data_IF_892572526921
#
_entry.id   IF_892572526921
#
_cell.length_a   1.000
_cell.length_b   1.000
_cell.length_c   1.000
_cell.angle_alpha   90.00
_cell.angle_beta   90.00
_cell.angle_gamma   90.00
#
_symmetry.space_group_name_H-M   'P 1'
#
loop_
_entity.id
_entity.type
_entity.pdbx_description
1 polymer ?
#
# COMPACT_ATOMS: atom_id res chain seq x y z
N UNK A 1 17.40 -59.06 35.91
CA UNK A 1 17.75 -58.83 34.46
C UNK A 1 16.42 -58.20 33.80
N UNK A 2 16.30 -57.53 33.22
CA UNK A 2 15.39 -56.57 32.08
C UNK A 2 15.70 -55.10 32.18
N UNK A 3 16.46 -54.66 30.95
CA UNK A 3 15.93 -54.30 29.74
C UNK A 3 15.17 -53.56 29.54
N UNK A 4 14.94 -52.34 29.31
CA UNK A 4 15.35 -51.14 28.01
C UNK A 4 14.99 -50.10 28.61
N UNK A 5 15.82 -49.58 28.74
CA UNK A 5 16.08 -47.48 29.36
C UNK A 5 15.68 -47.56 27.83
N UNK A 6 14.51 -46.68 27.99
CA UNK A 6 13.92 -45.86 26.25
C UNK A 6 14.75 -44.82 26.08
N UNK A 7 16.00 -45.12 24.95
CA UNK A 7 16.24 -43.82 24.67
C UNK A 7 14.94 -42.93 23.50
N UNK A 8 15.42 -41.83 24.22
CA UNK A 8 14.44 -40.48 24.01
C UNK A 8 15.42 -40.60 22.47
N UNK A 9 14.12 -40.90 21.37
CA UNK A 9 14.62 -40.00 20.31
C UNK A 9 14.19 -38.33 20.19
N UNK A 10 15.49 -37.95 19.97
CA UNK A 10 15.23 -36.73 20.13
C UNK A 10 14.71 -36.12 18.51
N UNK A 11 13.29 -35.99 18.71
CA UNK A 11 12.61 -36.02 17.11
C UNK A 11 12.54 -34.68 17.35
N UNK A 12 13.89 -33.95 17.34
CA UNK A 12 13.82 -32.18 17.37
C UNK A 12 12.96 -31.97 15.75
N UNK A 13 11.68 -32.57 15.52
CA UNK A 13 11.19 -31.91 14.73
C UNK A 13 10.97 -29.94 14.10
N UNK A 14 12.65 -29.69 13.20
CA UNK A 14 12.72 -28.54 13.29
C UNK A 14 11.27 -28.61 12.16
N UNK A 15 10.69 -27.47 12.63
CA UNK A 15 9.40 -26.61 12.26
C UNK A 15 10.05 -25.54 10.87
N UNK A 16 10.14 -26.28 10.01
CA UNK A 16 10.36 -25.87 8.45
C UNK A 16 9.12 -24.48 8.78
N UNK A 17 9.69 -23.82 9.21
CA UNK A 17 8.86 -22.27 9.12
C UNK A 17 8.86 -22.52 7.39
N UNK A 18 7.89 -23.03 6.52
CA UNK A 18 8.06 -22.17 5.05
C UNK A 18 6.56 -21.30 5.37
N UNK A 19 6.36 -20.18 5.84
CA UNK A 19 5.86 -18.97 5.94
C UNK A 19 6.98 -17.98 4.71
N UNK A 20 7.03 -18.16 3.38
CA UNK A 20 7.36 -17.78 2.45
C UNK A 20 6.34 -17.56 1.34
N UNK A 21 5.14 -16.49 2.09
CA UNK A 21 4.00 -15.70 1.11
C UNK A 21 5.38 -13.98 0.66
N UNK A 22 5.75 -14.58 -0.33
CA UNK A 22 6.39 -13.26 -0.49
C UNK A 22 4.91 -12.76 -1.74
N UNK A 23 4.15 -11.88 -0.52
CA UNK A 23 3.35 -11.32 -1.74
C UNK A 23 4.33 -9.90 -2.02
N UNK A 24 4.76 -10.15 -3.28
CA UNK A 24 5.11 -9.21 -4.14
C UNK A 24 3.80 -8.71 -4.87
N UNK A 25 3.53 -7.89 -4.23
CA UNK A 25 1.80 -6.86 -4.49
C UNK A 25 2.44 -5.98 -5.29
N UNK A 26 2.70 -6.39 -6.61
CA UNK A 26 2.81 -4.90 -7.86
C UNK A 26 1.48 -4.03 -7.39
N UNK A 27 2.61 -2.96 -6.95
CA UNK A 27 1.45 -1.89 -6.71
C UNK A 27 1.58 -1.32 -8.10
N UNK A 28 0.80 -1.28 -8.80
CA UNK A 28 1.18 -1.17 -10.24
C UNK A 28 0.54 0.53 -10.27
N UNK A 29 -0.73 1.05 -9.62
CA UNK A 29 -1.11 2.30 -9.33
C UNK A 29 -1.55 2.75 -7.77
N UNK A 30 -0.91 1.75 -6.90
CA UNK A 30 -0.95 1.66 -5.67
C UNK A 30 0.36 3.07 -5.26
N UNK A 31 0.60 3.51 -4.19
CA UNK A 31 1.51 4.19 -3.55
C UNK A 31 1.22 4.17 -1.82
N UNK A 32 2.08 3.58 -1.39
CA UNK A 32 2.43 3.88 0.00
C UNK A 32 3.37 4.87 0.44
N UNK A 33 2.47 5.63 1.09
CA UNK A 33 3.39 7.21 1.68
C UNK A 33 3.33 7.11 3.35
N UNK A 34 4.46 6.83 3.61
CA UNK A 34 4.95 6.91 4.89
C UNK A 34 5.18 8.11 5.88
N UNK A 35 4.44 9.12 6.15
CA UNK A 35 4.95 10.50 6.87
C UNK A 35 3.82 11.21 8.33
N UNK A 36 4.38 12.07 8.86
CA UNK A 36 3.69 12.51 10.05
C UNK A 36 3.68 14.52 9.21
N UNK A 37 3.66 14.32 7.91
CA UNK A 37 3.28 15.91 7.63
C UNK A 37 2.09 16.01 7.71
N UNK A 38 1.63 17.44 7.74
CA UNK A 38 -0.03 17.89 7.69
C UNK A 38 -0.09 17.01 6.24
N UNK A 39 -1.75 16.22 6.72
CA UNK A 39 -2.91 15.84 5.52
C UNK A 39 -2.74 16.45 3.77
N UNK A 40 -2.66 17.51 3.91
CA UNK A 40 -2.74 18.33 2.79
C UNK A 40 -1.86 18.35 1.85
N UNK A 41 -0.25 18.37 2.64
CA UNK A 41 0.56 18.04 2.13
C UNK A 41 1.32 16.70 1.70
N UNK A 42 0.56 15.70 2.39
CA UNK A 42 0.44 14.38 2.00
C UNK A 42 0.09 14.29 0.35
N UNK A 43 -1.46 14.57 0.76
CA UNK A 43 -2.38 14.69 -0.49
C UNK A 43 -1.41 15.15 -1.91
N UNK A 44 -0.93 16.43 -1.71
CA UNK A 44 -0.61 17.02 -2.70
C UNK A 44 0.70 16.34 -3.20
N UNK A 45 1.44 15.89 -2.44
CA UNK A 45 3.00 14.98 -2.71
C UNK A 45 2.12 13.52 -3.18
N UNK A 46 1.25 13.19 -2.92
CA UNK A 46 0.60 11.73 -3.44
C UNK A 46 -0.34 12.40 -4.93
N UNK A 47 -1.15 13.23 -5.18
CA UNK A 47 -1.20 13.53 -6.31
C UNK A 47 -0.15 13.84 -7.18
N UNK A 48 0.75 14.64 -7.12
CA UNK A 48 2.12 14.70 -7.85
C UNK A 48 2.81 13.65 -8.05
N UNK A 49 3.20 12.79 -7.25
CA UNK A 49 3.94 11.66 -7.84
C UNK A 49 2.78 10.95 -8.77
N UNK A 50 1.50 10.35 -9.02
CA UNK A 50 0.54 10.09 -9.56
C UNK A 50 0.42 10.72 -10.41
N UNK A 51 0.68 12.04 -11.11
CA UNK A 51 0.73 12.63 -12.25
C UNK A 51 1.95 12.37 -12.87
N UNK A 52 2.92 12.30 -12.08
CA UNK A 52 4.12 12.29 -13.13
C UNK A 52 4.49 10.49 -13.35
N UNK A 53 3.45 10.13 -13.02
CA UNK A 53 3.53 8.25 -13.60
C UNK A 53 2.10 8.08 -14.82
N UNK A 54 1.94 9.89 -15.21
CA UNK A 54 0.56 9.49 -15.93
C UNK A 54 -0.38 9.21 -15.57
N UNK A 55 -0.68 9.56 -14.45
CA UNK A 55 -2.05 9.07 -13.68
C UNK A 55 -2.79 10.37 -13.60
N UNK A 56 -4.48 10.60 -13.18
CA UNK A 56 -5.36 12.15 -13.39
C UNK A 56 -5.07 12.34 -11.99
N UNK A 57 -4.96 11.62 -10.90
CA UNK A 57 -4.50 12.11 -9.32
C UNK A 57 -4.34 10.50 -8.43
N UNK A 58 -3.97 11.18 -6.70
CA UNK A 58 -4.18 9.63 -6.32
C UNK A 58 -5.86 10.14 -5.46
N UNK A 59 -6.18 8.94 -5.00
CA UNK A 59 -7.22 9.10 -4.17
C UNK A 59 -6.38 7.84 -3.08
N UNK A 60 -7.26 8.71 -2.50
CA UNK A 60 -7.09 7.87 -0.72
C UNK A 60 -8.07 6.83 -0.78
N UNK A 61 -7.37 5.82 -0.11
CA UNK A 61 -7.70 4.40 0.66
C UNK A 61 -8.15 4.78 1.75
N UNK A 62 -6.60 4.76 2.87
CA UNK A 62 -6.96 4.50 4.06
C UNK A 62 -5.68 4.99 4.96
N UNK A 63 -5.39 5.08 6.01
CA UNK A 63 -4.53 5.00 7.00
C UNK A 63 -4.19 5.15 8.26
N UNK A 64 -2.42 3.76 8.38
CA UNK A 64 -2.53 3.28 9.23
C UNK A 64 -1.32 3.81 10.27
N UNK A 65 -1.25 4.27 11.84
CA UNK A 65 -0.53 4.77 12.14
C UNK A 65 -0.22 6.36 11.43
N UNK A 66 1.23 6.33 10.71
CA UNK A 66 1.91 7.36 10.19
C UNK A 66 1.89 7.25 8.66
N UNK A 67 1.43 5.54 7.74
CA UNK A 67 1.04 4.98 6.37
C UNK A 67 -0.16 5.35 6.12
N UNK A 68 -0.16 6.20 5.32
CA UNK A 68 -0.95 6.30 3.46
C UNK A 68 -1.42 5.60 2.63
N UNK A 69 -2.12 5.20 2.17
CA UNK A 69 -2.36 4.17 1.03
C UNK A 69 -3.51 5.10 0.07
N UNK A 70 -2.61 5.19 -1.31
CA UNK A 70 -3.02 5.87 -2.30
C UNK A 70 -3.62 4.51 -3.37
N UNK A 71 -4.53 4.99 -4.47
CA UNK A 71 -4.46 4.42 -5.70
C UNK A 71 -4.71 5.75 -6.52
N UNK A 72 -3.65 5.65 -7.10
CA UNK A 72 -3.37 6.43 -8.51
C UNK A 72 -4.16 5.95 -9.37
N UNK A 73 -5.20 7.12 -9.82
CA UNK A 73 -6.29 6.15 -10.63
C UNK A 73 -6.28 7.34 -12.30
N UNK A 74 -6.59 6.34 -13.14
CA UNK A 74 -6.56 6.64 -14.70
C UNK A 74 -7.67 7.47 -14.71
N UNK A 75 -7.48 8.53 -15.67
CA UNK A 75 -8.51 9.16 -16.44
C UNK A 75 -9.76 8.37 -17.20
N UNK A 76 -9.35 7.12 -18.00
CA UNK A 76 -10.13 5.95 -18.65
C UNK A 76 -10.82 5.51 -17.67
N UNK A 77 -10.41 4.93 -15.98
CA UNK A 77 -11.10 3.96 -15.37
C UNK A 77 -12.49 5.08 -14.54
N UNK A 78 -12.89 6.22 -14.99
CA UNK A 78 -13.78 7.05 -14.50
C UNK A 78 -13.95 6.72 -12.90
N UNK A 79 -13.02 6.64 -12.26
CA UNK A 79 -12.86 6.43 -10.84
C UNK A 79 -12.58 7.89 -9.69
N UNK A 80 -13.61 7.82 -8.92
CA UNK A 80 -13.74 9.43 -8.44
C UNK A 80 -12.20 9.81 -7.73
N UNK A 81 -11.62 10.63 -7.57
CA UNK A 81 -10.15 10.81 -6.70
C UNK A 81 -10.75 11.14 -5.35
N UNK A 82 -10.59 10.25 -4.32
CA UNK A 82 -11.13 11.25 -3.19
C UNK A 82 -10.21 11.54 -2.08
N UNK A 83 -10.15 12.90 -1.53
CA UNK A 83 -8.64 13.56 -0.44
C UNK A 83 -8.93 12.67 0.48
N UNK A 84 -7.82 12.97 1.43
CA UNK A 84 -7.61 12.60 2.76
C UNK A 84 -8.96 13.33 3.52
N UNK A 85 -10.08 13.18 4.62
CA UNK A 85 -10.63 13.56 5.17
C UNK A 85 -9.54 15.31 5.48
N UNK A 86 -10.49 15.75 5.44
CA UNK A 86 -10.60 17.62 5.92
C UNK A 86 -9.24 18.51 4.51
N UNK A 87 -9.21 17.13 4.22
CA UNK A 87 -8.38 17.84 2.50
C UNK A 87 -8.83 18.43 1.24
N UNK A 88 -8.67 19.17 0.73
CA UNK A 88 -9.05 19.32 -0.88
C UNK A 88 -7.75 18.87 -2.08
N UNK A 89 -8.75 18.42 -3.04
CA UNK A 89 -7.91 18.19 -4.30
C UNK A 89 -7.96 19.38 -4.92
N UNK A 90 -7.02 20.26 -5.24
CA UNK A 90 -7.21 20.86 -6.23
C UNK A 90 -7.41 20.64 -7.45
N UNK A 91 -8.37 20.60 -8.28
CA UNK A 91 -9.10 20.18 -9.99
C UNK A 91 -8.50 20.68 -10.75
N UNK A 92 -7.32 20.06 -11.15
CA UNK A 92 -6.51 20.10 -11.94
C UNK A 92 -7.53 20.31 -13.64
N UNK A 93 -7.71 21.48 -13.98
CA UNK A 93 -8.51 22.21 -14.86
C UNK A 93 -8.71 20.71 -16.14
N UNK A 94 -9.57 20.59 -16.46
CA UNK A 94 -8.87 19.78 -17.54
C UNK A 94 -9.31 20.43 -18.37
N UNK A 95 -7.78 20.75 -19.45
CA UNK A 95 -7.62 21.14 -20.63
C UNK A 95 -9.54 21.21 -21.64
N UNK A 96 -10.07 21.79 -21.62
CA UNK A 96 -11.06 21.95 -22.21
C UNK A 96 -10.97 21.51 -23.73
N UNK A 97 -10.54 20.75 -24.40
CA UNK A 97 -10.51 20.07 -25.96
C UNK A 97 -11.81 20.97 -26.34
N UNK A 98 -11.38 22.55 -26.72
CA UNK A 98 -11.72 23.12 -28.06
C UNK A 98 -12.43 22.46 -29.96
#
# INVERSE_FOLDING_TARGET
>A
MKKILLLTAISGSLLSGCYSTEINMSMGNMRLITSSANPQDVMNFATKACKNDFYEGASFLSKAGKEYRFKCVKAEENEVLIPIPGTTIEPTAKAETK
#
